data_IF_389278093079
#
_entry.id   IF_389278093079
#
_cell.length_a   1.000
_cell.length_b   1.000
_cell.length_c   1.000
_cell.angle_alpha   90.00
_cell.angle_beta   90.00
_cell.angle_gamma   90.00
#
_symmetry.space_group_name_H-M   'P 1'
#
loop_
_entity.id
_entity.type
_entity.pdbx_description
1 polymer ?
#
# COMPACT_ATOMS: atom_id res chain seq x y z
N UNK A 1 47.54 -22.71 -42.56
CA UNK A 1 48.62 -21.77 -43.22
C UNK A 1 48.45 -21.15 -44.45
N UNK A 2 48.16 -19.79 -44.54
CA UNK A 2 48.05 -18.68 -45.38
C UNK A 2 46.67 -18.13 -45.85
N UNK A 3 46.45 -17.28 -45.63
CA UNK A 3 46.41 -15.71 -45.07
C UNK A 3 45.79 -14.78 -45.19
N UNK A 4 44.87 -13.64 -44.89
CA UNK A 4 44.67 -12.66 -44.94
C UNK A 4 44.73 -11.90 -46.16
N UNK A 5 43.16 -11.14 -46.22
CA UNK A 5 43.03 -8.83 -46.64
C UNK A 5 41.82 -8.94 -46.47
N UNK A 6 41.57 -8.20 -45.34
CA UNK A 6 41.16 -7.10 -45.04
C UNK A 6 40.57 -6.36 -46.49
N UNK A 7 39.54 -5.70 -45.26
CA UNK A 7 39.39 -4.16 -44.90
C UNK A 7 38.54 -2.84 -45.77
N UNK A 8 37.34 -2.61 -45.51
CA UNK A 8 37.00 -1.34 -45.57
C UNK A 8 36.01 -0.81 -44.79
N UNK A 9 35.71 -0.08 -43.61
CA UNK A 9 34.90 0.65 -43.49
C UNK A 9 35.33 2.08 -44.10
N UNK A 10 34.18 3.06 -44.33
CA UNK A 10 34.24 4.04 -43.46
C UNK A 10 32.91 4.50 -43.10
N UNK A 11 32.22 5.32 -42.26
CA UNK A 11 32.09 6.24 -41.20
C UNK A 11 31.55 7.30 -42.04
N UNK A 12 30.94 8.32 -41.46
CA UNK A 12 30.04 10.12 -41.82
C UNK A 12 28.77 10.29 -42.15
N UNK A 13 28.39 11.02 -41.88
CA UNK A 13 28.20 12.13 -40.58
C UNK A 13 27.33 12.59 -39.68
N UNK A 14 27.36 13.18 -39.01
CA UNK A 14 26.99 14.29 -38.10
C UNK A 14 25.68 15.31 -38.36
N UNK A 15 24.28 15.20 -37.80
CA UNK A 15 24.19 16.91 -37.32
C UNK A 15 22.82 16.62 -36.02
N UNK A 16 22.96 16.40 -34.93
CA UNK A 16 21.93 17.96 -34.12
C UNK A 16 20.66 17.90 -34.42
N UNK A 17 19.91 18.08 -33.32
CA UNK A 17 18.97 19.03 -32.49
C UNK A 17 18.11 18.05 -31.51
N UNK A 18 18.46 19.02 -30.27
CA UNK A 18 17.45 19.18 -29.68
C UNK A 18 16.04 18.92 -28.91
N UNK A 19 15.83 18.78 -27.30
CA UNK A 19 14.46 18.10 -26.74
C UNK A 19 13.68 19.88 -27.13
N UNK A 20 12.34 19.98 -27.28
CA UNK A 20 10.63 20.47 -26.59
C UNK A 20 9.69 19.37 -27.07
N UNK A 21 8.98 18.58 -26.39
CA UNK A 21 7.67 19.78 -25.58
C UNK A 21 6.77 19.69 -26.80
N UNK A 22 5.58 19.16 -25.77
CA UNK A 22 4.36 19.38 -26.05
C UNK A 22 3.56 18.30 -26.70
N UNK A 23 2.70 17.47 -25.40
CA UNK A 23 1.24 17.05 -25.36
C UNK A 23 0.19 17.65 -27.14
N UNK A 24 -0.47 16.25 -27.17
CA UNK A 24 -2.17 16.66 -26.77
C UNK A 24 -2.89 15.28 -27.91
N UNK A 25 -3.60 15.34 -26.89
CA UNK A 25 -4.95 14.14 -27.19
C UNK A 25 -5.26 13.01 -28.20
N UNK A 26 -6.18 12.29 -28.32
CA UNK A 26 -7.87 11.71 -27.62
C UNK A 26 -7.93 10.77 -27.58
N UNK A 27 -8.79 9.87 -26.62
CA UNK A 27 -9.29 9.13 -27.05
C UNK A 27 -10.53 9.19 -26.11
N UNK A 28 -11.76 9.79 -26.71
CA UNK A 28 -12.83 10.07 -25.87
C UNK A 28 -13.27 8.21 -25.68
N UNK A 29 -13.58 8.09 -24.65
CA UNK A 29 -14.43 6.87 -23.84
C UNK A 29 -16.15 7.65 -22.99
N UNK A 30 -16.85 7.70 -23.75
CA UNK A 30 -18.22 7.69 -22.83
C UNK A 30 -18.36 7.63 -21.66
N UNK A 31 -18.87 7.76 -20.83
CA UNK A 31 -19.00 7.35 -19.71
C UNK A 31 -20.90 7.55 -19.33
N UNK A 32 -21.57 6.07 -19.29
CA UNK A 32 -22.68 5.97 -19.10
C UNK A 32 -23.17 6.51 -18.09
N UNK A 33 -24.80 6.96 -17.59
CA UNK A 33 -25.03 7.51 -16.68
C UNK A 33 -25.65 6.46 -15.82
N UNK A 34 -25.52 6.94 -14.74
CA UNK A 34 -26.26 6.54 -13.43
C UNK A 34 -26.39 4.77 -12.55
N UNK A 35 -25.75 5.38 -11.31
CA UNK A 35 -25.82 4.65 -10.31
C UNK A 35 -25.82 5.90 -9.31
N UNK A 36 -26.92 6.10 -8.48
CA UNK A 36 -26.68 6.91 -7.42
C UNK A 36 -26.78 5.68 -5.68
N UNK A 37 -25.20 5.58 -5.76
CA UNK A 37 -25.42 4.46 -4.50
C UNK A 37 -25.01 5.25 -3.38
N UNK A 38 -26.22 5.07 -2.67
CA UNK A 38 -26.93 5.73 -0.89
C UNK A 38 -25.89 5.59 -0.20
N UNK A 39 -25.35 7.01 0.28
CA UNK A 39 -24.40 7.33 1.24
C UNK A 39 -23.38 6.63 2.49
N UNK A 40 -22.43 5.81 1.70
CA UNK A 40 -21.83 4.90 2.45
C UNK A 40 -21.37 5.72 3.56
N UNK A 41 -21.78 5.74 5.13
CA UNK A 41 -21.12 5.97 6.02
C UNK A 41 -19.49 6.12 5.94
N UNK A 42 -18.71 6.87 5.85
CA UNK A 42 -17.10 6.87 5.63
C UNK A 42 -16.58 5.96 6.94
N UNK A 43 -16.17 5.29 6.41
CA UNK A 43 -15.73 3.99 7.61
C UNK A 43 -14.38 4.51 8.14
N UNK A 44 -14.48 5.80 8.79
CA UNK A 44 -12.93 5.49 9.92
C UNK A 44 -11.95 4.99 9.28
N UNK A 45 -11.27 5.44 8.49
CA UNK A 45 -10.55 5.08 7.48
C UNK A 45 -9.12 4.69 7.93
N UNK A 46 -7.99 3.45 7.96
CA UNK A 46 -6.71 3.74 8.65
C UNK A 46 -6.71 2.66 9.48
N UNK A 47 -6.64 2.77 10.65
CA UNK A 47 -5.47 2.50 11.87
C UNK A 47 -6.49 1.19 12.34
N UNK A 48 -7.67 1.58 13.03
CA UNK A 48 -8.74 0.66 13.82
C UNK A 48 -8.71 -0.56 12.72
N UNK A 49 -8.92 -0.67 11.46
CA UNK A 49 -9.10 -1.57 10.49
C UNK A 49 -7.77 -2.26 9.77
N UNK A 50 -6.04 -2.00 10.03
CA UNK A 50 -5.09 -2.83 10.04
C UNK A 50 -5.17 -3.35 11.76
N UNK A 51 -5.21 -2.88 12.51
CA UNK A 51 -5.40 -3.61 13.77
C UNK A 51 -6.21 -4.64 14.02
N UNK A 52 -7.18 -4.99 13.78
CA UNK A 52 -8.28 -5.70 14.01
C UNK A 52 -7.91 -6.96 12.68
N UNK A 53 -7.29 -6.37 11.82
CA UNK A 53 -6.92 -7.41 10.63
C UNK A 53 -6.04 -7.92 11.86
N UNK A 54 -4.38 -7.69 11.85
CA UNK A 54 -3.58 -7.81 12.64
C UNK A 54 -4.16 -9.34 13.72
N UNK A 55 -5.15 -8.36 14.39
CA UNK A 55 -5.51 -9.36 15.90
C UNK A 55 -5.95 -10.61 15.23
N UNK A 56 -7.06 -10.39 14.07
CA UNK A 56 -7.71 -11.48 13.59
C UNK A 56 -6.77 -12.56 13.15
N UNK A 57 -5.84 -12.10 12.50
CA UNK A 57 -4.17 -13.00 11.74
C UNK A 57 -3.88 -13.68 13.08
N UNK A 58 -3.54 -12.67 14.04
CA UNK A 58 -2.77 -13.57 15.17
C UNK A 58 -3.39 -14.69 15.83
N UNK A 59 -4.90 -14.47 16.46
CA UNK A 59 -5.45 -15.38 16.88
C UNK A 59 -5.79 -16.67 16.08
N UNK A 60 -6.01 -16.58 14.82
CA UNK A 60 -5.71 -17.49 14.06
C UNK A 60 -4.48 -18.63 14.27
N UNK A 61 -3.48 -17.60 13.83
CA UNK A 61 -2.06 -18.31 14.60
C UNK A 61 -1.88 -19.20 15.71
N UNK A 62 -2.10 -18.39 16.77
CA UNK A 62 -2.39 -19.02 18.20
C UNK A 62 -3.37 -20.25 18.53
N UNK A 63 -4.22 -20.43 17.63
CA UNK A 63 -5.07 -21.35 17.77
C UNK A 63 -4.39 -22.48 17.03
N UNK A 64 -4.09 -22.19 15.94
CA UNK A 64 -3.48 -23.31 15.02
C UNK A 64 -1.99 -23.79 15.68
N UNK A 65 -1.58 -23.32 16.23
CA UNK A 65 -0.26 -23.17 16.58
C UNK A 65 0.35 -24.47 17.39
N UNK A 66 -0.72 -24.83 18.20
CA UNK A 66 -0.51 -26.23 19.14
C UNK A 66 -0.70 -27.48 18.30
N UNK A 67 -1.34 -27.38 16.73
CA UNK A 67 -1.11 -28.63 16.00
C UNK A 67 -0.57 -28.26 15.22
N UNK A 68 -0.35 -27.42 14.55
CA UNK A 68 0.66 -27.21 13.39
C UNK A 68 2.47 -26.89 13.09
N UNK A 69 2.76 -26.68 14.31
CA UNK A 69 3.72 -25.76 14.73
C UNK A 69 4.05 -24.62 14.75
N UNK A 70 5.00 -23.65 14.54
CA UNK A 70 5.14 -22.04 14.36
C UNK A 70 5.05 -22.22 12.80
N UNK A 71 5.91 -22.61 11.86
CA UNK A 71 5.71 -22.46 10.12
C UNK A 71 4.31 -23.09 9.32
N UNK A 72 4.06 -24.34 10.28
CA UNK A 72 2.69 -24.74 9.46
C UNK A 72 1.51 -23.94 9.93
N UNK A 73 1.17 -23.61 10.96
CA UNK A 73 0.61 -22.49 11.32
C UNK A 73 0.73 -20.76 10.32
N UNK A 74 1.83 -20.92 10.55
CA UNK A 74 2.06 -19.52 9.38
C UNK A 74 1.62 -19.76 8.38
N UNK A 75 1.94 -20.82 8.06
CA UNK A 75 1.62 -21.15 6.01
C UNK A 75 0.00 -21.52 5.86
N UNK A 76 -0.71 -21.56 7.04
CA UNK A 76 -1.85 -21.54 6.84
C UNK A 76 -3.08 -20.51 6.83
N UNK A 77 -2.85 -19.98 7.75
CA UNK A 77 -3.20 -18.13 7.94
C UNK A 77 -3.06 -17.26 6.97
N UNK A 78 -1.58 -17.77 6.23
CA UNK A 78 -1.24 -16.93 4.86
C UNK A 78 -1.89 -17.47 3.93
N UNK A 79 -2.65 -18.90 3.51
CA UNK A 79 -3.11 -19.46 2.71
C UNK A 79 -4.88 -18.96 2.66
N UNK A 80 -5.43 -18.98 4.17
CA UNK A 80 -6.58 -18.65 4.90
C UNK A 80 -7.10 -16.60 4.37
N UNK A 81 -5.50 -16.07 4.38
CA UNK A 81 -6.10 -14.82 3.84
C UNK A 81 -5.95 -14.64 2.71
N UNK A 82 -5.12 -15.22 1.64
CA UNK A 82 -5.04 -15.39 0.25
C UNK A 82 -6.67 -15.66 -0.31
N UNK A 83 -7.26 -16.71 0.50
CA UNK A 83 -8.46 -17.17 0.28
C UNK A 83 -9.68 -16.07 0.26
N UNK A 84 -9.47 -15.30 1.35
CA UNK A 84 -10.80 -14.22 2.12
C UNK A 84 -10.11 -13.05 1.29
N UNK A 85 -9.35 -12.87 0.33
CA UNK A 85 -8.52 -11.39 -0.25
C UNK A 85 -8.07 -12.13 -1.50
N UNK A 86 -8.65 -12.38 -2.55
CA UNK A 86 -8.27 -13.44 -3.80
C UNK A 86 -7.41 -12.55 -4.37
N UNK A 87 -6.16 -12.92 -5.59
CA UNK A 87 -5.59 -12.34 -6.30
C UNK A 87 -5.91 -11.03 -7.12
N UNK A 88 -7.09 -11.44 -7.71
CA UNK A 88 -7.95 -10.94 -8.40
C UNK A 88 -8.70 -9.34 -7.79
N UNK A 89 -8.37 -9.02 -6.63
CA UNK A 89 -8.70 -7.86 -5.74
C UNK A 89 -7.15 -6.78 -4.92
N UNK A 90 -6.35 -8.05 -5.35
CA UNK A 90 -4.74 -7.03 -4.10
C UNK A 90 -3.92 -8.25 -5.01
N UNK A 91 -2.98 -7.12 -5.31
CA UNK A 91 -1.66 -8.54 -6.10
C UNK A 91 -0.77 -9.49 -4.71
N UNK A 92 -0.37 -10.32 -5.01
CA UNK A 92 0.55 -11.02 -3.78
C UNK A 92 1.26 -10.08 -3.32
N UNK A 93 2.15 -9.31 -3.81
CA UNK A 93 3.17 -8.08 -2.84
C UNK A 93 2.09 -7.18 -2.42
N UNK A 94 1.24 -7.05 -2.58
CA UNK A 94 0.28 -5.92 -1.96
C UNK A 94 -0.15 -6.43 -0.69
N UNK A 95 -0.91 -7.43 -0.70
CA UNK A 95 -1.41 -8.49 0.25
C UNK A 95 0.25 -9.12 1.48
N UNK A 96 0.75 -8.82 0.87
CA UNK A 96 2.02 -9.25 1.64
C UNK A 96 2.34 -7.71 2.54
N UNK A 97 2.30 -6.54 2.06
CA UNK A 97 2.96 -5.50 2.63
C UNK A 97 1.71 -4.90 3.54
N UNK A 98 0.67 -5.34 3.38
CA UNK A 98 -0.84 -5.09 4.02
C UNK A 98 -0.91 -5.65 5.31
N UNK A 99 -0.42 -7.52 5.44
CA UNK A 99 -0.45 -8.11 6.72
C UNK A 99 0.64 -7.55 7.23
N UNK A 100 1.94 -7.83 6.63
CA UNK A 100 2.71 -7.33 7.55
C UNK A 100 2.56 -5.49 8.11
N UNK A 101 2.00 -4.91 7.77
CA UNK A 101 1.57 -3.58 8.19
C UNK A 101 1.01 -3.70 9.34
N UNK A 102 -0.08 -4.80 9.06
CA UNK A 102 -0.95 -5.28 10.06
C UNK A 102 -0.22 -5.53 11.55
N UNK A 103 0.48 -6.77 11.03
CA UNK A 103 0.99 -7.32 12.41
C UNK A 103 1.70 -6.49 12.90
N UNK A 104 3.02 -5.39 11.92
CA UNK A 104 3.42 -3.78 12.87
C UNK A 104 2.60 -3.18 13.96
N UNK A 105 1.45 -2.75 13.08
CA UNK A 105 0.40 -2.41 13.66
C UNK A 105 -0.44 -3.01 15.69
N UNK A 106 -0.56 -4.02 14.88
CA UNK A 106 -1.32 -4.70 16.07
C UNK A 106 -0.05 -4.99 17.18
N UNK A 107 1.48 -5.54 16.88
CA UNK A 107 1.85 -5.60 17.70
C UNK A 107 2.30 -3.79 18.64
N UNK A 108 2.51 -3.03 18.20
CA UNK A 108 2.71 -1.96 18.52
C UNK A 108 1.51 -1.41 19.16
N UNK A 109 0.21 -1.26 19.39
CA UNK A 109 -0.67 -1.22 20.19
C UNK A 109 -1.46 -1.90 21.26
N UNK A 110 -0.80 -3.39 20.65
CA UNK A 110 -1.03 -4.71 22.28
C UNK A 110 0.24 -4.27 22.91
N UNK A 111 1.40 -3.62 22.87
CA UNK A 111 2.31 -2.95 23.51
C UNK A 111 2.00 -1.59 24.26
N UNK A 112 1.14 -0.81 23.63
CA UNK A 112 1.00 0.70 24.28
C UNK A 112 -0.51 0.66 24.75
N UNK A 113 -1.82 -0.41 24.32
CA UNK A 113 -2.55 -0.44 24.54
C UNK A 113 -3.27 0.37 23.51
N UNK A 114 -5.05 -0.78 23.60
CA UNK A 114 -6.23 -0.80 22.04
C UNK A 114 -6.14 0.82 22.28
N UNK A 115 -6.51 0.86 23.55
CA UNK A 115 -7.05 2.85 23.82
C UNK A 115 -6.28 3.65 23.07
N UNK A 116 -4.96 3.77 23.33
CA UNK A 116 -4.39 4.67 22.09
C UNK A 116 -4.66 4.94 20.67
N UNK A 117 -5.03 3.78 20.06
CA UNK A 117 -5.84 3.60 18.74
C UNK A 117 -7.24 4.75 18.51
N UNK A 118 -7.67 4.81 19.37
CA UNK A 118 -9.01 5.83 19.80
C UNK A 118 -8.77 7.79 19.99
N UNK A 119 -7.59 7.07 20.55
CA UNK A 119 -7.02 8.83 21.17
C UNK A 119 -6.47 9.23 20.14
N UNK A 120 -5.69 8.88 19.40
CA UNK A 120 -5.23 9.17 18.10
C UNK A 120 -6.19 9.84 17.10
N UNK A 121 -7.18 9.09 16.61
CA UNK A 121 -8.76 9.63 16.37
C UNK A 121 -9.05 11.18 16.64
N UNK A 122 -8.74 11.26 18.35
CA UNK A 122 -9.56 12.51 18.93
C UNK A 122 -8.29 13.36 19.45
N UNK A 123 -7.96 13.88 18.24
CA UNK A 123 -6.67 15.07 19.06
C UNK A 123 -8.12 15.62 19.88
N UNK A 124 -7.57 16.28 21.06
CA UNK A 124 -8.81 17.05 21.68
C UNK A 124 -9.14 18.56 20.65
N UNK A 125 -10.25 19.16 20.59
CA UNK A 125 -10.48 20.41 19.64
C UNK A 125 -9.39 21.26 20.66
N UNK A 126 -8.93 21.46 21.83
CA UNK A 126 -8.03 22.10 22.49
C UNK A 126 -6.75 22.44 21.82
N UNK A 127 -6.08 21.05 21.81
CA UNK A 127 -4.90 21.15 21.35
C UNK A 127 -4.86 21.58 19.32
N UNK A 128 -6.24 21.56 18.67
CA UNK A 128 -6.22 21.92 16.99
C UNK A 128 -5.81 23.64 17.54
N UNK A 129 -6.50 23.80 18.60
CA UNK A 129 -6.44 25.39 18.56
C UNK A 129 -5.24 25.88 18.92
N UNK A 130 -4.20 25.18 19.71
CA UNK A 130 -3.12 25.65 20.28
C UNK A 130 -2.21 25.45 19.03
N UNK A 131 -2.36 24.39 18.39
CA UNK A 131 -1.64 23.95 16.89
C UNK A 131 -2.03 25.06 15.67
N UNK A 132 -3.11 25.43 15.82
CA UNK A 132 -3.62 26.47 14.53
C UNK A 132 -3.05 27.62 15.27
N UNK A 133 -3.09 28.15 16.40
CA UNK A 133 -2.31 29.75 17.25
C UNK A 133 -0.77 29.66 16.71
N UNK A 134 -0.14 28.64 16.97
CA UNK A 134 1.54 28.50 17.02
C UNK A 134 1.72 28.09 15.44
N UNK A 135 1.03 27.96 14.82
CA UNK A 135 1.39 27.89 13.31
C UNK A 135 0.57 29.59 12.71
N UNK A 136 -0.06 30.11 13.03
CA UNK A 136 -0.70 31.54 12.60
C UNK A 136 0.59 32.44 13.14
N UNK A 137 0.80 32.26 14.30
CA UNK A 137 2.43 33.34 15.03
C UNK A 137 3.43 33.32 13.85
N UNK A 138 3.20 33.41 12.79
CA UNK A 138 4.51 33.46 11.76
C UNK A 138 5.35 34.71 12.17
N UNK A 139 6.60 34.34 12.62
CA UNK A 139 7.58 36.07 12.50
C UNK A 139 8.15 35.93 11.22
#
# INVERSE_FOLDING_TARGET
>A
MSEISTLVEPDSSDAQKKCSRESSTSTKKSSSKKAKKAGGKKKELGRNSYFNFGEAVFKRYKELKPEFGKDGSEAIVKKEVRVAIPKTKCSDEALRKKTERSEKVYKLFNTIGKEKIVWIRTIPDEIKYVMAEILTHKV
#
